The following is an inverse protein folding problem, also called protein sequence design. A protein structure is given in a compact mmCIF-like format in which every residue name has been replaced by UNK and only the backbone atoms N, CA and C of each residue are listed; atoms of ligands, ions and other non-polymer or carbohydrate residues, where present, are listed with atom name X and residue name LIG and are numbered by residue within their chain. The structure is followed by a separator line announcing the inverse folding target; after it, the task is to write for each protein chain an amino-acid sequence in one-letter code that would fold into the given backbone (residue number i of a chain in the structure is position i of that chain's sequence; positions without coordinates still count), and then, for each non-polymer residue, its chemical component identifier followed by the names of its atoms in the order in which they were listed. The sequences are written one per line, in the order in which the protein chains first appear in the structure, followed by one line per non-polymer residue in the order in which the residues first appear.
data_IF_658266995906
#
_entry.id   IF_658266995906
#
_cell.length_a   1.000
_cell.length_b   1.000
_cell.length_c   1.000
_cell.angle_alpha   90.00
_cell.angle_beta   90.00
_cell.angle_gamma   90.00
#
_symmetry.space_group_name_H-M   'P 1'
#
loop_
_entity.id
_entity.type
_entity.pdbx_description
1 polymer ?
#
# COMPACT_ATOMS: atom_id res chain seq x y z
N UNK A 1 24.82 -34.99 -6.45
CA UNK A 1 23.91 -35.16 -5.41
C UNK A 1 23.34 -33.79 -5.16
N UNK A 2 21.86 -33.65 -6.17
CA UNK A 2 20.94 -32.47 -5.74
C UNK A 2 21.46 -30.92 -5.46
N UNK A 3 21.94 -30.52 -6.24
CA UNK A 3 21.51 -28.38 -5.97
C UNK A 3 20.27 -28.04 -6.44
N UNK A 4 19.13 -27.90 -6.01
CA UNK A 4 17.99 -27.55 -6.03
C UNK A 4 18.00 -26.18 -7.29
N UNK A 5 17.89 -25.94 -8.09
CA UNK A 5 18.04 -25.05 -9.11
C UNK A 5 17.02 -23.86 -8.92
N UNK A 6 17.28 -22.80 -8.13
CA UNK A 6 16.70 -22.28 -8.37
C UNK A 6 15.88 -21.43 -9.99
N UNK A 7 14.74 -21.70 -9.82
CA UNK A 7 14.17 -21.66 -11.44
C UNK A 7 14.08 -19.69 -11.87
N UNK A 8 14.45 -19.23 -10.84
CA UNK A 8 14.04 -17.72 -11.24
C UNK A 8 15.36 -17.26 -11.21
N UNK A 9 16.69 -17.11 -12.05
CA UNK A 9 17.87 -16.79 -12.19
C UNK A 9 18.46 -17.06 -13.30
N UNK A 10 17.75 -16.62 -14.38
CA UNK A 10 18.75 -16.07 -15.81
C UNK A 10 18.09 -15.30 -16.55
N UNK A 11 17.05 -14.43 -16.99
CA UNK A 11 16.80 -13.32 -17.47
C UNK A 11 17.18 -12.07 -17.14
N UNK A 12 18.62 -11.23 -16.70
CA UNK A 12 17.74 -9.76 -16.31
C UNK A 12 17.09 -9.01 -17.79
N UNK A 13 16.37 -8.21 -16.89
CA UNK A 13 15.47 -7.02 -17.60
C UNK A 13 14.18 -7.86 -18.43
N UNK A 14 13.61 -8.76 -18.36
CA UNK A 14 12.33 -8.44 -18.76
C UNK A 14 11.69 -8.29 -17.48
N UNK A 15 10.51 -7.60 -18.06
CA UNK A 15 9.30 -7.00 -16.79
C UNK A 15 8.43 -8.11 -16.25
N UNK A 16 8.11 -8.37 -15.65
CA UNK A 16 7.26 -9.33 -15.46
C UNK A 16 5.73 -9.09 -16.40
N UNK A 17 5.40 -9.83 -16.88
CA UNK A 17 4.32 -10.02 -17.70
C UNK A 17 3.21 -9.29 -17.08
N UNK A 18 2.81 -9.96 -15.72
CA UNK A 18 1.92 -9.34 -14.87
C UNK A 18 1.95 -7.43 -14.46
N UNK A 19 3.00 -7.02 -15.13
CA UNK A 19 3.18 -5.27 -15.15
C UNK A 19 3.53 -4.59 -15.90
N UNK A 20 2.70 -5.20 -17.75
CA UNK A 20 2.66 -4.87 -18.50
C UNK A 20 1.02 -4.29 -18.42
N UNK A 21 0.84 -2.95 -18.86
CA UNK A 21 0.09 -1.88 -18.99
C UNK A 21 -0.37 -1.41 -17.65
N UNK A 22 0.87 -1.89 -16.54
CA UNK A 22 0.85 -1.16 -15.02
C UNK A 22 1.91 0.24 -14.74
N UNK A 23 1.76 0.77 -16.49
CA UNK A 23 2.94 1.76 -16.12
C UNK A 23 2.79 3.21 -15.30
N UNK A 24 1.71 3.40 -15.88
CA UNK A 24 0.89 4.29 -15.22
C UNK A 24 0.93 4.38 -13.55
N UNK A 25 0.41 3.38 -13.03
CA UNK A 25 0.08 3.30 -11.73
C UNK A 25 1.60 3.20 -10.63
N UNK A 26 2.79 2.42 -11.60
CA UNK A 26 3.95 2.56 -10.93
C UNK A 26 4.52 4.20 -11.13
N UNK A 27 4.57 5.07 -12.28
CA UNK A 27 5.07 5.91 -12.34
C UNK A 27 3.92 7.03 -11.34
N UNK A 28 3.17 6.92 -11.25
CA UNK A 28 2.47 7.71 -10.44
C UNK A 28 2.59 7.34 -8.85
N UNK A 29 2.94 6.24 -8.34
CA UNK A 29 3.20 6.38 -7.35
C UNK A 29 4.93 6.69 -7.22
N UNK A 30 5.71 6.10 -8.34
CA UNK A 30 7.04 6.93 -8.00
C UNK A 30 7.07 8.53 -8.17
N UNK A 31 5.90 9.53 -8.60
CA UNK A 31 5.87 10.70 -8.65
C UNK A 31 5.53 11.17 -7.42
N UNK A 32 4.40 9.98 -6.50
CA UNK A 32 4.09 10.07 -4.99
C UNK A 32 4.98 10.64 -3.84
N UNK A 33 6.23 9.40 -4.47
CA UNK A 33 6.72 9.16 -3.66
C UNK A 33 8.01 10.69 -3.18
N UNK A 34 8.28 11.06 -4.70
CA UNK A 34 9.07 12.65 -4.54
C UNK A 34 8.27 13.36 -3.97
N UNK A 35 6.78 13.61 -4.61
CA UNK A 35 6.15 14.69 -3.61
C UNK A 35 6.16 14.86 -2.50
N UNK A 36 5.94 13.46 -1.98
CA UNK A 36 6.02 13.64 -0.50
C UNK A 36 7.25 14.17 0.49
N UNK A 37 8.43 13.53 -0.15
CA UNK A 37 9.93 13.57 0.13
C UNK A 37 10.35 15.43 -0.02
N UNK A 38 10.12 15.73 -1.47
CA UNK A 38 10.46 16.98 -1.93
C UNK A 38 10.09 18.03 -1.66
N UNK A 39 8.53 18.11 -1.68
CA UNK A 39 7.61 19.58 -0.93
C UNK A 39 6.79 19.01 0.18
N UNK A 40 6.91 17.89 0.66
CA UNK A 40 5.92 17.71 1.66
C UNK A 40 4.48 17.30 1.12
N UNK A 41 4.17 17.47 -0.38
CA UNK A 41 2.97 17.11 -0.87
C UNK A 41 2.48 15.64 -0.50
N UNK A 42 1.29 15.57 0.17
CA UNK A 42 1.23 14.14 0.61
C UNK A 42 -0.25 13.74 -0.30
N UNK A 43 0.31 12.71 -1.16
CA UNK A 43 -1.20 12.06 -2.08
C UNK A 43 -2.14 11.45 -1.66
N UNK A 44 -3.07 11.39 -1.84
CA UNK A 44 -4.17 10.23 -1.50
C UNK A 44 -3.86 8.90 -1.10
N UNK A 45 -3.65 7.82 -0.39
CA UNK A 45 -3.93 6.57 -0.48
C UNK A 45 -4.46 6.07 -2.21
N UNK A 46 -3.52 5.59 -2.48
CA UNK A 46 -3.38 4.06 -3.79
C UNK A 46 -4.62 3.00 -3.18
N UNK A 47 -5.62 3.08 -3.86
CA UNK A 47 -6.46 2.02 -3.54
C UNK A 47 -6.73 1.12 -4.88
N UNK A 48 -5.64 -0.12 -5.07
CA UNK A 48 -6.18 -0.67 -6.72
C UNK A 48 -6.69 -2.00 -6.47
N UNK A 49 -7.81 -2.34 -7.10
CA UNK A 49 -9.19 -3.28 -6.64
C UNK A 49 -9.05 -3.88 -8.53
N UNK A 50 -9.09 -5.43 -7.85
CA UNK A 50 -8.86 -6.47 -9.03
C UNK A 50 -9.28 -7.66 -9.12
N UNK A 51 -10.10 -8.69 -9.96
CA UNK A 51 -9.70 -10.08 -9.30
C UNK A 51 -8.31 -10.80 -9.41
N UNK A 52 -8.92 -11.97 -9.35
CA UNK A 52 -7.58 -13.00 -9.02
C UNK A 52 -6.91 -13.28 -10.04
N UNK A 53 -5.24 -13.00 -10.39
CA UNK A 53 -4.66 -13.75 -11.48
C UNK A 53 -4.16 -12.07 -12.20
N UNK A 54 -4.45 -11.04 -11.70
CA UNK A 54 -4.71 -9.94 -12.40
C UNK A 54 -3.12 -9.28 -12.25
N UNK A 55 -2.43 -9.72 -11.34
CA UNK A 55 -1.02 -9.20 -11.08
C UNK A 55 -0.72 -8.40 -10.13
N UNK A 56 -1.68 -8.81 -9.14
CA UNK A 56 -2.07 -7.13 -8.37
C UNK A 56 -0.49 -7.68 -6.66
N UNK A 57 -0.02 -9.08 -6.92
CA UNK A 57 0.97 -8.71 -5.65
C UNK A 57 1.78 -8.76 -6.40
N UNK A 58 2.00 -8.71 -7.68
CA UNK A 58 3.51 -8.41 -8.54
C UNK A 58 3.45 -7.02 -8.32
N UNK A 59 2.80 -6.38 -8.91
CA UNK A 59 2.54 -4.76 -8.38
C UNK A 59 3.04 -4.25 -7.28
N UNK A 60 2.10 -4.34 -5.85
CA UNK A 60 2.65 -4.37 -4.86
C UNK A 60 4.24 -4.14 -4.78
N UNK A 61 4.63 -5.46 -4.83
CA UNK A 61 5.82 -5.67 -4.73
C UNK A 61 7.11 -5.26 -5.52
N UNK A 62 6.71 -4.42 -6.89
CA UNK A 62 7.34 -3.44 -7.56
C UNK A 62 7.00 -2.23 -6.94
N UNK A 63 6.14 -1.81 -6.43
CA UNK A 63 5.72 -0.29 -5.63
C UNK A 63 6.54 -0.40 -4.37
N UNK A 64 6.81 -1.82 -4.27
CA UNK A 64 7.51 -1.85 -2.62
C UNK A 64 9.52 -1.58 -3.15
N UNK A 65 9.42 -2.21 -3.80
CA UNK A 65 10.55 -1.72 -4.75
C UNK A 65 11.36 -0.29 -4.89
N UNK A 66 11.08 0.09 -5.71
CA UNK A 66 10.51 1.72 -6.29
C UNK A 66 11.08 2.42 -5.12
N UNK A 67 9.93 2.07 -3.52
CA UNK A 67 10.27 2.75 -2.66
C UNK A 67 11.04 2.79 -1.69
N UNK A 68 11.47 1.28 -1.72
CA UNK A 68 12.71 1.00 -1.15
C UNK A 68 14.36 1.86 -1.71
N UNK A 69 14.06 1.67 -3.80
CA UNK A 69 15.55 1.98 -3.92
C UNK A 69 15.16 3.96 -3.65
N UNK A 70 14.23 4.53 -3.00
CA UNK A 70 14.27 6.16 -2.67
C UNK A 70 13.94 6.03 -1.17
N UNK A 71 14.67 4.84 -0.93
CA UNK A 71 15.19 5.31 0.44
C UNK A 71 13.94 5.12 1.62
N UNK A 72 12.36 5.18 1.05
CA UNK A 72 11.66 5.01 2.18
C UNK A 72 11.52 3.50 2.70
N UNK A 73 11.24 4.20 4.24
CA UNK A 73 10.81 2.46 4.90
C UNK A 73 9.58 2.09 4.34
N UNK A 74 9.72 0.50 4.12
CA UNK A 74 8.23 -0.42 3.70
C UNK A 74 7.66 -0.95 4.41
N UNK A 75 6.94 -0.97 5.46
CA UNK A 75 5.74 -1.54 5.55
C UNK A 75 5.25 -2.43 4.93
N UNK A 76 4.82 -4.06 4.51
CA UNK A 76 4.23 -4.60 3.65
C UNK A 76 3.72 -5.74 4.18
N UNK A 77 2.44 -5.67 4.45
CA UNK A 77 1.74 -6.82 5.10
C UNK A 77 1.05 -7.42 4.01
N UNK A 78 -0.12 -8.79 4.54
CA UNK A 78 -0.69 -9.17 3.76
C UNK A 78 -2.04 -9.33 4.86
N UNK A 79 -3.44 -8.83 4.53
CA UNK A 79 -4.52 -9.04 5.49
C UNK A 79 -4.65 -10.03 5.97
N UNK A 80 -5.70 -10.73 6.49
CA UNK A 80 -6.20 -12.07 7.00
C UNK A 80 -7.05 -11.88 8.08
N UNK A 81 -8.67 -12.01 7.73
CA UNK A 81 -9.37 -12.06 8.36
C UNK A 81 -9.65 -12.34 9.98
N UNK A 82 -8.61 -12.77 10.58
CA UNK A 82 -8.45 -12.84 12.01
C UNK A 82 -7.85 -11.65 12.63
N UNK A 83 -7.47 -10.57 11.86
CA UNK A 83 -7.16 -9.24 12.76
C UNK A 83 -5.94 -9.14 13.51
N UNK A 84 -5.33 -10.73 13.81
CA UNK A 84 -3.93 -10.46 14.45
C UNK A 84 -2.28 -9.89 14.04
N UNK A 85 -2.41 -9.69 12.75
CA UNK A 85 -1.29 -9.43 12.11
C UNK A 85 -1.83 -7.28 12.39
N UNK A 86 -2.42 -7.08 11.94
CA UNK A 86 -2.38 -5.47 12.46
C UNK A 86 -1.69 -5.06 13.52
N UNK A 87 -2.92 -5.28 14.37
CA UNK A 87 -3.26 -5.09 15.78
C UNK A 87 -1.89 -5.41 16.33
N UNK A 88 -1.28 -7.09 16.04
CA UNK A 88 0.18 -7.49 16.66
C UNK A 88 1.38 -6.18 16.31
N UNK A 89 1.62 -5.49 15.16
CA UNK A 89 2.55 -4.97 14.01
C UNK A 89 2.06 -3.31 15.01
N UNK A 90 0.95 -3.38 14.90
CA UNK A 90 0.65 -1.69 15.11
C UNK A 90 -0.06 -1.35 16.53
N UNK A 91 -0.17 -2.15 17.30
CA UNK A 91 -0.42 -1.36 18.79
C UNK A 91 -1.35 -2.41 19.56
N UNK A 92 -1.40 -3.30 20.43
CA UNK A 92 -2.81 -4.47 20.87
C UNK A 92 -3.47 -3.40 21.58
N UNK A 93 -4.78 -3.45 21.22
CA UNK A 93 -5.58 -3.13 22.78
C UNK A 93 -6.59 -3.78 21.27
N UNK A 94 -8.01 -4.27 22.62
CA UNK A 94 -9.34 -4.81 21.92
C UNK A 94 -10.48 -3.34 22.11
N UNK A 95 -10.10 -2.34 22.04
CA UNK A 95 -11.30 -1.55 21.55
C UNK A 95 -10.85 -0.37 20.81
N UNK A 96 -11.96 -0.21 19.68
CA UNK A 96 -12.44 0.28 18.64
C UNK A 96 -11.34 1.76 18.42
N UNK A 97 -12.16 2.46 19.66
CA UNK A 97 -11.37 3.99 19.16
C UNK A 97 -9.66 4.05 19.95
N UNK A 98 -9.24 2.72 20.24
CA UNK A 98 -7.98 2.75 21.10
C UNK A 98 -6.75 2.23 19.57
N UNK A 99 -7.33 1.41 19.15
CA UNK A 99 -7.06 1.06 17.92
C UNK A 99 -6.65 2.40 16.91
N UNK A 100 -7.76 3.21 16.34
CA UNK A 100 -7.39 4.44 15.56
C UNK A 100 -6.41 5.75 16.29
N UNK A 101 -6.72 5.39 17.65
CA UNK A 101 -5.46 6.11 18.38
C UNK A 101 -4.08 5.55 18.17
N UNK A 102 -3.75 4.20 18.63
CA UNK A 102 -2.62 3.64 18.76
C UNK A 102 -1.66 4.09 17.35
N UNK A 103 -2.83 3.34 16.42
CA UNK A 103 -2.02 3.30 14.97
C UNK A 103 -1.26 5.10 14.64
N UNK A 104 -2.21 5.55 14.56
CA UNK A 104 -2.39 6.84 14.39
C UNK A 104 -0.45 7.92 15.12
N UNK A 105 -0.74 7.44 16.54
CA UNK A 105 0.45 7.61 17.24
C UNK A 105 1.86 7.25 16.66
N UNK A 106 1.74 5.79 16.29
CA UNK A 106 2.73 5.00 15.72
C UNK A 106 3.33 5.49 14.63
N UNK A 107 2.62 5.91 13.47
CA UNK A 107 2.68 6.35 12.53
C UNK A 107 3.11 7.86 12.25
N UNK A 108 2.26 8.87 13.09
CA UNK A 108 2.90 9.83 13.41
C UNK A 108 4.25 10.25 13.63
N UNK A 109 4.68 9.20 14.93
CA UNK A 109 5.69 9.48 15.49
C UNK A 109 7.12 8.65 14.37
N UNK A 110 6.91 7.76 13.52
CA UNK A 110 8.00 7.21 12.85
C UNK A 110 7.62 7.97 11.63
N UNK A 111 6.51 8.87 11.01
CA UNK A 111 6.87 9.60 9.64
C UNK A 111 7.22 10.81 10.18
N UNK A 112 7.50 11.44 11.37
CA UNK A 112 8.31 12.81 11.96
C UNK A 112 9.63 12.16 11.78
N UNK A 113 9.78 11.27 12.37
CA UNK A 113 11.53 11.52 12.22
C UNK A 113 12.39 10.75 11.11
N UNK A 114 11.60 10.08 10.33
CA UNK A 114 11.82 9.66 8.85
C UNK A 114 11.90 11.24 8.21
N UNK A 115 11.08 12.03 8.33
CA UNK A 115 10.59 13.29 7.83
C UNK A 115 12.00 14.32 8.16
N UNK A 116 12.95 14.22 9.27
CA UNK A 116 13.75 14.48 9.50
C UNK A 116 15.14 13.78 8.72
N UNK A 117 15.05 12.77 8.13
CA UNK A 117 15.79 12.34 7.60
C UNK A 117 15.43 12.77 6.44
N UNK A 118 14.54 13.19 5.47
CA UNK A 118 14.31 13.27 4.20
C UNK A 118 13.59 11.93 3.74
N UNK A 119 13.32 11.34 4.35
CA UNK A 119 12.70 9.96 4.14
C UNK A 119 11.24 9.88 4.12
N UNK A 120 10.66 8.54 3.79
CA UNK A 120 9.01 8.88 4.22
C UNK A 120 9.05 6.95 4.64
N UNK A 121 7.61 6.62 4.86
CA UNK A 121 6.97 5.38 5.75
C UNK A 121 6.31 5.22 4.73
N UNK A 122 6.34 4.00 3.80
CA UNK A 122 4.95 3.95 3.25
C UNK A 122 4.52 2.42 3.59
N UNK A 123 2.98 1.96 3.52
CA UNK A 123 2.32 0.98 4.16
C UNK A 123 1.75 0.64 3.00
N UNK A 124 1.80 -0.67 2.68
CA UNK A 124 1.37 -1.95 1.31
C UNK A 124 0.82 -2.77 2.18
N UNK A 125 -0.76 -2.83 1.52
CA UNK A 125 -1.34 -3.98 1.91
C UNK A 125 -1.68 -4.55 1.15
N UNK A 126 -1.65 -6.06 0.81
CA UNK A 126 -2.58 -6.95 0.22
C UNK A 126 -3.45 -7.60 0.40
N UNK A 127 -4.30 -8.01 0.01
CA UNK A 127 -5.69 -8.90 0.34
C UNK A 127 -6.29 -7.93 1.48
N UNK A 128 -6.85 -6.43 1.12
CA UNK A 128 -7.18 -5.56 2.31
C UNK A 128 -8.49 -5.75 2.02
N UNK A 129 -9.27 -6.33 1.22
CA UNK A 129 -10.63 -6.61 1.93
C UNK A 129 -10.91 -7.56 3.28
N UNK A 130 -10.08 -7.81 3.48
CA UNK A 130 -9.82 -8.66 4.42
C UNK A 130 -9.42 -8.55 5.69
N UNK A 131 -9.27 -6.67 5.76
CA UNK A 131 -8.98 -6.03 7.02
C UNK A 131 -10.67 -5.54 7.22
N UNK A 132 -10.80 -5.58 8.42
CA UNK A 132 -12.30 -4.97 9.64
C UNK A 132 -12.85 -3.54 9.21
N UNK A 133 -13.66 -3.32 9.63
CA UNK A 133 -14.21 -1.82 9.46
C UNK A 133 -13.49 -1.09 10.42
N UNK A 134 -12.77 -1.15 11.74
CA UNK A 134 -11.84 -0.25 12.89
C UNK A 134 -10.40 -0.23 12.19
N UNK A 135 -10.23 -1.29 11.22
CA UNK A 135 -8.48 -1.52 10.58
C UNK A 135 -8.47 -0.29 9.65
N UNK A 136 -9.50 -0.80 8.87
CA UNK A 136 -9.59 0.39 7.39
C UNK A 136 -10.04 1.93 7.67
N UNK A 137 -10.42 2.31 9.01
CA UNK A 137 -10.88 3.49 9.86
C UNK A 137 -9.79 3.63 10.03
N UNK A 138 -8.57 3.58 10.98
CA UNK A 138 -7.67 3.73 11.53
C UNK A 138 -6.50 3.72 10.32
N UNK A 139 -6.33 3.12 9.19
CA UNK A 139 -5.22 3.12 8.44
C UNK A 139 -5.74 5.02 7.23
N UNK A 140 -7.37 4.65 7.25
CA UNK A 140 -7.80 5.75 6.06
C UNK A 140 -7.56 7.29 7.02
N UNK A 141 -8.13 7.25 8.13
CA UNK A 141 -7.33 8.21 9.48
C UNK A 141 -5.93 8.84 9.36
N UNK A 142 -4.96 7.75 9.04
CA UNK A 142 -3.13 8.64 9.18
C UNK A 142 -3.23 8.66 7.87
N UNK A 143 -3.46 8.39 6.64
CA UNK A 143 -3.68 8.57 5.75
C UNK A 143 -4.05 10.38 5.65
N UNK A 144 -5.02 10.36 6.37
CA UNK A 144 -6.00 12.14 6.16
C UNK A 144 -5.10 12.92 7.36
N UNK A 145 -4.37 12.17 8.73
CA UNK A 145 -3.44 12.67 9.16
C UNK A 145 -2.19 13.32 8.88
N UNK A 146 -1.72 12.40 8.07
CA UNK A 146 -0.55 12.94 7.52
C UNK A 146 -0.33 13.70 6.32
N UNK A 147 -1.50 13.88 5.42
CA UNK A 147 -2.18 14.44 4.31
C UNK A 147 -2.48 16.64 5.24
N UNK A 148 -2.71 16.44 6.20
CA UNK A 148 -3.34 18.03 7.32
C UNK A 148 -1.94 18.29 7.62
N UNK A 149 -0.85 17.27 8.28
CA UNK A 149 0.68 17.55 8.99
C UNK A 149 1.50 17.52 7.65
N UNK A 150 1.46 17.04 6.58
CA UNK A 150 2.16 17.06 5.60
C UNK A 150 3.75 16.23 6.30
N UNK A 151 3.27 14.62 6.52
CA UNK A 151 3.93 13.92 6.98
C UNK A 151 4.62 13.04 6.17
N UNK A 152 5.69 12.16 5.60
CA UNK A 152 5.77 11.74 4.17
C UNK A 152 5.30 10.45 4.43
N UNK A 153 4.08 10.11 4.82
CA UNK A 153 3.32 8.49 4.62
C UNK A 153 2.34 8.66 3.65
N UNK A 154 2.75 7.17 3.09
CA UNK A 154 2.29 7.06 1.94
C UNK A 154 0.91 5.16 2.13
N UNK A 155 -0.18 5.81 1.72
CA UNK A 155 -0.77 3.98 2.04
C UNK A 155 -0.89 3.69 0.56
N UNK A 156 -0.75 2.36 0.70
CA UNK A 156 -1.71 1.28 -1.40
C UNK A 156 -2.56 -0.12 -0.34
N UNK A 157 -3.63 -0.25 -0.81
CA UNK A 157 -4.51 -0.77 -0.43
C UNK A 157 -4.73 -1.86 -1.83
N UNK A 158 -4.54 -2.99 -1.82
CA UNK A 158 -4.96 -3.77 -3.09
C UNK A 158 -5.27 -4.76 -2.35
N UNK A 159 -6.60 -5.02 -3.25
CA UNK A 159 -7.53 -6.28 -2.87
C UNK A 159 -8.69 -6.46 -3.79
N UNK A 160 -9.67 -7.07 -3.52
CA UNK A 160 -10.71 -7.29 -4.58
C UNK A 160 -11.83 -6.10 -4.49
N UNK A 161 -12.38 -5.96 -5.66
CA UNK A 161 -13.81 -4.63 -5.73
C UNK A 161 -14.65 -4.37 -4.53
N UNK A 162 -14.68 -5.32 -4.08
CA UNK A 162 -15.59 -5.11 -2.63
C UNK A 162 -14.56 -4.27 -1.91
N UNK A 163 -13.54 -4.27 -1.74
CA UNK A 163 -12.73 -3.31 -1.30
C UNK A 163 -13.11 -1.90 -0.84
N UNK A 164 -13.64 -1.25 -2.05
CA UNK A 164 -14.09 0.08 -2.00
C UNK A 164 -15.23 0.55 -1.13
N UNK A 165 -16.49 -0.48 -1.40
CA UNK A 165 -17.38 -0.22 -0.70
C UNK A 165 -17.29 -0.51 0.60
N UNK A 166 -16.21 -1.48 1.19
CA UNK A 166 -15.84 -1.80 2.64
C UNK A 166 -15.22 -0.26 3.12
N UNK A 167 -14.38 0.52 2.61
CA UNK A 167 -13.91 1.53 2.92
C UNK A 167 -14.36 3.14 2.76
N UNK A 168 -15.70 3.11 2.00
CA UNK A 168 -16.46 4.04 2.01
C UNK A 168 -17.75 3.87 2.90
N UNK A 169 -17.89 2.72 3.37
CA UNK A 169 -18.67 2.44 4.18
C UNK A 169 -17.58 2.56 5.61
N UNK A 170 -16.65 2.36 5.92
CA UNK A 170 -16.17 2.69 7.18
C UNK A 170 -15.49 4.29 7.43
N UNK A 171 -15.21 5.12 6.34
CA UNK A 171 -14.85 6.27 6.72
C UNK A 171 -15.29 7.26 4.96
N UNK A 172 -16.39 7.95 5.19
CA UNK A 172 -16.97 8.75 4.69
C UNK A 172 -15.93 9.63 3.18
N UNK A 173 -15.32 10.05 3.86
CA UNK A 173 -14.23 10.88 3.01
C UNK A 173 -13.74 9.89 2.32
N UNK A 174 -13.15 8.63 2.65
CA UNK A 174 -12.38 7.44 2.03
C UNK A 174 -13.02 7.39 0.42
N UNK A 175 -14.54 8.47 0.11
CA UNK A 175 -14.66 8.08 -1.30
C UNK A 175 -13.84 9.08 -2.17
N UNK A 176 -13.20 9.88 -1.64
CA UNK A 176 -12.15 10.94 -2.45
C UNK A 176 -10.83 10.42 -2.62
N UNK A 177 -10.87 9.32 -2.26
CA UNK A 177 -9.28 8.37 -2.58
C UNK A 177 -9.01 7.91 -3.86
N UNK A 178 -7.97 7.52 -4.41
CA UNK A 178 -7.49 7.15 -5.51
C UNK A 178 -8.38 5.59 -5.83
N UNK A 179 -9.30 5.59 -6.52
CA UNK A 179 -9.65 3.96 -6.70
C UNK A 179 -9.40 3.69 -8.00
N UNK A 180 -8.46 2.69 -8.62
CA UNK A 180 -7.76 2.34 -9.83
C UNK A 180 -8.52 0.79 -9.91
N UNK A 181 -9.33 0.10 -11.03
CA UNK A 181 -9.73 -0.99 -10.84
C UNK A 181 -8.58 -1.20 -11.88
N UNK A 182 -8.45 -2.93 -11.83
CA UNK A 182 -7.19 -3.81 -12.27
C UNK A 182 -7.90 -5.02 -12.74
N UNK A 183 -7.94 -4.75 -14.54
CA UNK A 183 -8.36 -5.71 -15.51
C UNK A 183 -7.69 -6.59 -15.69
N UNK A 184 -8.19 -7.83 -16.13
CA UNK A 184 -7.18 -8.95 -16.71
C UNK A 184 -6.18 -7.83 -17.86
N UNK A 185 -5.03 -8.30 -18.07
CA UNK A 185 -4.40 -7.86 -19.20
C UNK A 185 -4.91 -9.13 -20.59
N UNK A 186 -4.87 -7.99 -21.64
CA UNK A 186 -5.66 -9.02 -22.86
C UNK A 186 -4.56 -9.64 -23.20
N UNK A 187 -4.89 -11.09 -24.04
CA UNK A 187 -3.60 -12.05 -24.47
C UNK A 187 -2.92 -10.99 -25.14
N UNK A 188 -3.25 -9.90 -25.68
CA UNK A 188 -2.39 -9.32 -27.10
C UNK A 188 -1.60 -7.85 -26.04
N UNK A 189 -1.48 -8.06 -24.80
CA UNK A 189 -0.79 -7.17 -23.82
C UNK A 189 1.07 -7.92 -23.81
N UNK A 190 0.36 -9.28 -23.65
CA UNK A 190 1.28 -10.43 -23.08
C UNK A 190 2.18 -10.66 -24.24
N UNK A 191 2.42 -10.18 -25.41
CA UNK A 191 3.24 -10.84 -26.29
C UNK A 191 4.61 -10.08 -26.75
#
# INVERSE_FOLDING_TARGET
MNTQRNPYTLHAAMKPVALVGREQELEDWDVSLDRATDYGFIDAPHILCGHRGVGKTVLLAEMARIARNKEWVVCQLEAKQQGKDLQTVLGGGTDSGALEIDVKKLIRGTATELKEQRRGLAVLIDEAQDLDKEELAALASCAQMASIESLPFLLVLIGLPILKKKLTESKSYAERFSFKDMERLNEDDAR
#
